data_IF_143880813491
#
_entry.id   IF_143880813491
#
_cell.length_a   1.000
_cell.length_b   1.000
_cell.length_c   1.000
_cell.angle_alpha   90.00
_cell.angle_beta   90.00
_cell.angle_gamma   90.00
#
_symmetry.space_group_name_H-M   'P 1'
#
loop_
_entity.id
_entity.type
_entity.pdbx_description
1 polymer ?
#
# COMPACT_ATOMS: atom_id res chain seq x y z
N UNK A 1 -76.23 12.89 31.61
CA UNK A 1 -75.76 11.61 31.09
C UNK A 1 -74.24 11.74 30.81
N UNK A 2 -73.39 11.65 31.16
CA UNK A 2 -71.89 12.13 30.76
C UNK A 2 -71.16 10.54 29.65
N UNK A 3 -70.83 10.69 28.89
CA UNK A 3 -69.91 9.53 27.89
C UNK A 3 -68.97 10.81 27.49
N UNK A 4 -68.03 9.82 28.14
CA UNK A 4 -66.17 10.44 28.24
C UNK A 4 -65.68 9.29 26.68
N UNK A 5 -65.27 10.40 26.31
CA UNK A 5 -64.61 9.95 24.76
C UNK A 5 -63.42 9.63 25.04
N UNK A 6 -62.45 8.84 25.11
CA UNK A 6 -61.16 8.86 25.48
C UNK A 6 -60.52 8.49 24.18
N UNK A 7 -59.69 9.90 24.20
CA UNK A 7 -58.67 9.87 23.15
C UNK A 7 -57.53 9.30 23.24
N UNK A 8 -57.28 7.91 22.46
CA UNK A 8 -56.04 7.35 22.50
C UNK A 8 -55.07 8.27 21.41
N UNK A 9 -54.42 8.76 22.45
CA UNK A 9 -53.02 9.36 21.75
C UNK A 9 -51.86 8.52 21.02
N UNK A 10 -51.94 8.13 19.64
CA UNK A 10 -50.64 7.50 19.11
C UNK A 10 -49.40 8.16 19.18
N UNK A 11 -48.50 7.26 19.85
CA UNK A 11 -46.80 8.03 19.51
C UNK A 11 -46.28 7.95 18.23
N UNK A 12 -46.14 9.24 17.85
CA UNK A 12 -45.71 8.82 16.46
C UNK A 12 -43.94 8.75 16.55
N UNK A 13 -43.47 7.34 16.33
CA UNK A 13 -42.54 6.83 16.46
C UNK A 13 -41.43 7.45 14.92
N UNK A 14 -40.79 8.04 15.12
CA UNK A 14 -40.31 8.91 14.33
C UNK A 14 -39.06 7.60 14.53
N UNK A 15 -38.65 6.36 13.32
CA UNK A 15 -37.44 6.31 13.37
C UNK A 15 -36.17 7.19 12.10
N UNK A 16 -35.78 7.00 13.35
CA UNK A 16 -34.38 8.05 12.64
C UNK A 16 -33.48 6.86 11.70
N UNK A 17 -33.35 7.05 10.74
CA UNK A 17 -32.56 6.17 9.72
C UNK A 17 -31.07 6.63 9.84
N UNK A 18 -30.62 5.97 11.01
CA UNK A 18 -28.93 6.17 10.66
C UNK A 18 -28.45 5.44 9.66
N UNK A 19 -28.30 6.82 8.62
CA UNK A 19 -26.86 6.01 7.24
C UNK A 19 -25.86 6.30 7.73
N UNK A 20 -25.45 4.61 8.27
CA UNK A 20 -23.65 4.20 7.81
C UNK A 20 -23.22 4.17 7.02
N UNK A 21 -22.66 5.73 7.04
CA UNK A 21 -21.63 5.86 5.98
C UNK A 21 -20.39 4.50 5.91
N UNK A 22 -20.45 3.80 5.23
CA UNK A 22 -19.31 2.98 5.11
C UNK A 22 -18.11 3.74 4.65
N UNK A 23 -17.10 4.41 5.12
CA UNK A 23 -15.73 4.88 4.93
C UNK A 23 -15.10 4.21 4.18
N UNK A 24 -14.71 3.54 3.42
CA UNK A 24 -13.91 3.46 2.34
C UNK A 24 -12.55 3.50 3.27
N UNK A 25 -11.97 2.92 4.07
CA UNK A 25 -10.75 2.90 4.16
C UNK A 25 -10.25 2.70 3.45
N UNK A 26 -9.61 3.80 2.73
CA UNK A 26 -8.29 3.74 1.69
C UNK A 26 -7.29 2.82 2.20
N UNK A 27 -7.47 1.37 1.29
CA UNK A 27 -5.99 0.59 1.44
C UNK A 27 -4.75 0.21 1.30
N UNK A 28 -4.05 1.73 1.91
CA UNK A 28 -3.22 2.06 1.90
C UNK A 28 -2.11 1.26 2.13
N UNK A 29 -1.75 0.27 1.92
CA UNK A 29 -0.52 0.05 3.01
C UNK A 29 -0.93 -1.71 3.61
N UNK A 30 -1.58 -2.68 2.96
CA UNK A 30 -1.60 -4.22 3.08
C UNK A 30 -0.06 -3.97 2.53
N UNK A 31 0.52 -5.33 3.50
CA UNK A 31 2.01 -6.02 2.58
C UNK A 31 1.72 -6.53 1.68
N UNK A 32 0.72 -6.82 1.38
CA UNK A 32 -0.07 -7.72 0.19
C UNK A 32 -0.01 -6.99 -1.26
N UNK A 33 -0.68 -5.58 -1.05
CA UNK A 33 -0.46 -4.04 -1.83
C UNK A 33 0.78 -3.97 -2.70
N UNK A 34 1.90 -3.75 -1.68
CA UNK A 34 3.44 -3.02 -1.63
C UNK A 34 4.12 -4.41 -2.33
N UNK A 35 3.86 -5.90 -2.52
CA UNK A 35 4.07 -6.98 -2.92
C UNK A 35 3.49 -6.83 -4.25
N UNK A 36 2.57 -6.64 -4.59
CA UNK A 36 1.76 -6.85 -5.49
C UNK A 36 2.50 -6.09 -6.16
N UNK A 37 2.65 -4.29 -6.43
CA UNK A 37 3.06 -3.57 -6.80
C UNK A 37 4.34 -3.52 -6.95
N UNK A 38 5.28 -4.14 -5.77
CA UNK A 38 6.42 -4.47 -6.24
C UNK A 38 6.76 -5.42 -7.50
N UNK A 39 5.91 -6.39 -7.63
CA UNK A 39 6.30 -7.55 -8.90
C UNK A 39 5.74 -6.78 -9.70
N UNK A 40 5.15 -5.60 -10.04
CA UNK A 40 4.25 -5.29 -11.55
C UNK A 40 5.41 -3.70 -11.82
N UNK A 41 6.03 -3.15 -10.75
CA UNK A 41 6.59 -2.01 -11.17
C UNK A 41 8.15 -2.45 -10.72
N UNK A 42 8.60 -3.25 -10.06
CA UNK A 42 9.78 -3.46 -10.04
C UNK A 42 10.22 -4.75 -10.28
N UNK A 43 9.93 -5.32 -10.45
CA UNK A 43 10.01 -7.37 -10.69
C UNK A 43 10.57 -6.92 -11.88
N UNK A 44 10.28 -6.63 -12.90
CA UNK A 44 10.59 -6.56 -14.10
C UNK A 44 12.19 -6.79 -14.26
N UNK A 45 12.89 -5.75 -13.34
CA UNK A 45 14.18 -5.66 -13.47
C UNK A 45 14.69 -6.32 -11.90
N UNK A 46 14.22 -6.93 -10.77
CA UNK A 46 14.56 -7.12 -9.81
C UNK A 46 14.02 -8.56 -9.31
N UNK A 47 13.26 -8.88 -10.02
CA UNK A 47 13.22 -10.79 -10.18
C UNK A 47 14.59 -11.59 -9.79
N UNK A 48 14.61 -12.50 -9.91
CA UNK A 48 15.42 -13.62 -9.90
C UNK A 48 15.53 -13.89 -11.28
N UNK A 49 16.71 -13.77 -11.33
CA UNK A 49 17.82 -14.02 -12.73
C UNK A 49 17.56 -12.56 -13.78
N UNK A 50 16.92 -11.37 -13.39
CA UNK A 50 16.71 -10.19 -14.10
C UNK A 50 18.02 -9.42 -13.99
N UNK A 51 17.59 -8.46 -14.76
CA UNK A 51 19.10 -7.37 -15.21
C UNK A 51 19.34 -7.00 -13.82
N UNK A 52 18.50 -6.44 -13.26
CA UNK A 52 18.67 -5.61 -11.88
C UNK A 52 19.24 -6.39 -10.79
N UNK A 53 19.00 -7.53 -10.68
CA UNK A 53 18.93 -8.10 -9.77
C UNK A 53 20.92 -8.88 -9.76
N UNK A 54 20.89 -9.55 -11.15
CA UNK A 54 22.13 -9.94 -11.70
C UNK A 54 23.28 -8.53 -11.63
N UNK A 55 23.19 -7.51 -11.98
CA UNK A 55 23.69 -6.04 -11.57
C UNK A 55 24.32 -5.98 -10.34
N UNK A 56 22.87 -6.15 -9.19
CA UNK A 56 23.26 -5.89 -7.97
C UNK A 56 24.09 -7.20 -7.34
N UNK A 57 23.69 -8.41 -7.87
CA UNK A 57 24.50 -9.28 -7.38
C UNK A 57 26.12 -9.04 -7.73
N UNK A 58 26.66 -8.85 -8.90
CA UNK A 58 27.66 -8.63 -9.15
C UNK A 58 28.78 -7.49 -8.41
N UNK A 59 27.79 -6.35 -7.65
CA UNK A 59 27.93 -5.28 -6.89
C UNK A 59 28.30 -5.57 -5.32
N UNK A 60 27.02 -6.22 -5.32
CA UNK A 60 26.79 -6.53 -3.34
C UNK A 60 26.97 -7.78 -3.05
N UNK A 61 27.10 -8.76 -4.25
CA UNK A 61 27.32 -10.19 -3.35
C UNK A 61 25.11 -11.11 -3.20
N UNK A 62 25.41 -12.03 -4.08
CA UNK A 62 24.64 -12.78 -4.21
C UNK A 62 23.10 -12.47 -2.89
N UNK A 63 23.69 -12.59 -2.02
CA UNK A 63 22.70 -12.20 -0.91
C UNK A 63 21.98 -11.30 -0.75
N UNK A 64 22.22 -10.21 -1.24
CA UNK A 64 21.88 -9.16 -1.53
C UNK A 64 21.93 -8.33 -2.90
N UNK A 65 21.66 -9.34 -3.61
CA UNK A 65 21.21 -8.99 -4.92
C UNK A 65 19.41 -8.82 -4.93
N UNK A 66 18.72 -9.95 -4.63
CA UNK A 66 17.03 -9.86 -4.57
C UNK A 66 16.66 -8.77 -3.88
N UNK A 67 16.17 -7.66 -4.11
CA UNK A 67 15.44 -6.23 -3.35
C UNK A 67 14.29 -6.87 -2.16
N UNK A 68 13.85 -8.17 -2.68
CA UNK A 68 12.82 -8.65 -1.43
C UNK A 68 13.02 -9.54 -0.69
N UNK A 69 14.68 -9.54 -0.45
CA UNK A 69 15.14 -10.51 0.84
C UNK A 69 15.46 -9.68 1.61
N UNK A 70 16.26 -8.24 1.56
CA UNK A 70 16.98 -7.89 1.95
C UNK A 70 16.44 -7.00 3.26
N UNK A 71 17.10 -6.56 4.47
CA UNK A 71 15.93 -6.16 5.70
C UNK A 71 17.04 -5.01 5.97
N UNK A 72 17.61 -4.42 4.95
CA UNK A 72 18.84 -2.79 5.38
C UNK A 72 18.31 -2.03 4.09
N UNK A 73 16.79 -1.66 3.67
CA UNK A 73 16.47 -1.04 2.68
C UNK A 73 15.31 -0.21 3.26
N UNK A 74 15.74 0.75 4.40
CA UNK A 74 14.78 2.07 4.30
C UNK A 74 14.00 2.63 3.33
N UNK A 75 12.18 3.11 4.20
CA UNK A 75 11.74 3.16 3.47
C UNK A 75 12.06 4.39 2.60
N UNK A 76 12.82 5.71 3.11
CA UNK A 76 13.33 6.91 2.47
C UNK A 76 14.26 6.78 1.64
N UNK A 77 15.11 5.83 1.78
CA UNK A 77 15.91 5.60 0.68
C UNK A 77 15.57 4.87 -0.43
N UNK A 78 14.62 3.94 -0.40
CA UNK A 78 13.65 3.12 -1.62
C UNK A 78 12.78 4.54 -2.32
N UNK A 79 12.34 5.60 -1.74
CA UNK A 79 12.03 6.66 -2.18
C UNK A 79 12.66 7.22 -3.02
N UNK A 80 13.93 7.68 -2.36
CA UNK A 80 14.88 8.42 -3.22
C UNK A 80 15.32 8.10 -4.09
N UNK A 81 15.93 6.79 -4.79
CA UNK A 81 15.91 5.55 -5.34
C UNK A 81 15.17 5.23 -6.77
N UNK A 82 13.94 5.48 -6.10
CA UNK A 82 12.81 5.77 -7.40
C UNK A 82 12.75 6.59 -7.91
N UNK A 83 12.70 7.52 -7.46
CA UNK A 83 12.42 9.33 -8.32
C UNK A 83 13.68 10.00 -8.61
N UNK A 84 14.99 9.11 -8.01
CA UNK A 84 16.48 10.42 -8.33
C UNK A 84 16.94 9.20 -9.88
N UNK A 85 16.19 7.89 -9.48
CA UNK A 85 17.58 6.68 -10.66
C UNK A 85 18.74 6.24 -9.76
N UNK A 86 19.50 5.45 -9.85
CA UNK A 86 20.43 4.78 -9.54
C UNK A 86 21.66 4.34 -11.01
N UNK A 87 22.45 4.67 -10.96
CA UNK A 87 23.55 4.53 -12.00
C UNK A 87 22.54 4.11 -13.37
N UNK A 88 22.12 2.58 -13.80
CA UNK A 88 21.75 2.03 -14.85
C UNK A 88 20.08 2.23 -14.56
N UNK A 89 19.92 2.46 -12.76
CA UNK A 89 18.40 2.13 -12.61
C UNK A 89 17.84 3.31 -13.05
N UNK A 90 16.36 3.71 -13.94
CA UNK A 90 15.60 4.80 -14.21
C UNK A 90 15.17 4.92 -13.43
N UNK A 91 14.91 6.99 -13.26
CA UNK A 91 13.90 7.29 -12.45
C UNK A 91 12.71 7.23 -12.90
N UNK A 92 11.30 7.05 -12.20
CA UNK A 92 10.28 6.63 -11.94
C UNK A 92 9.43 7.93 -11.71
N UNK A 93 8.55 8.33 -12.32
CA UNK A 93 7.60 9.78 -12.13
C UNK A 93 6.43 9.45 -11.51
N UNK A 94 5.77 10.30 -11.19
CA UNK A 94 4.42 10.13 -10.51
C UNK A 94 3.66 9.73 -11.52
N UNK A 95 3.87 9.73 -12.76
CA UNK A 95 3.21 9.17 -13.47
C UNK A 95 3.07 7.68 -14.05
N UNK A 96 4.20 7.66 -13.77
CA UNK A 96 4.52 6.04 -13.87
C UNK A 96 4.37 4.99 -12.54
N UNK A 97 4.75 5.64 -11.76
CA UNK A 97 4.60 5.55 -10.19
C UNK A 97 4.13 6.47 -9.12
N UNK A 98 2.60 6.25 -9.07
CA UNK A 98 2.25 7.50 -7.84
C UNK A 98 2.70 7.24 -6.87
N UNK A 99 2.55 8.45 -6.01
CA UNK A 99 3.78 8.38 -4.92
C UNK A 99 2.77 7.50 -3.48
N UNK A 100 1.79 7.07 -3.56
CA UNK A 100 0.55 6.09 -2.64
C UNK A 100 1.02 4.95 -2.54
N UNK A 101 1.28 4.65 -4.23
CA UNK A 101 2.42 3.16 -5.03
C UNK A 101 3.52 3.22 -3.86
N UNK A 102 4.07 4.15 -4.82
CA UNK A 102 5.59 4.36 -4.09
C UNK A 102 5.49 4.04 -2.99
N UNK A 103 5.23 4.61 -1.96
CA UNK A 103 5.02 4.63 -0.51
C UNK A 103 4.74 2.80 -0.19
N UNK A 104 3.33 2.24 -0.73
CA UNK A 104 3.27 0.86 -0.41
C UNK A 104 4.38 -0.22 -0.61
N UNK A 105 4.80 0.01 -1.59
CA UNK A 105 5.95 -0.74 -2.12
C UNK A 105 7.39 -0.05 -1.65
N UNK A 106 7.67 0.92 -1.15
CA UNK A 106 8.66 1.31 0.05
C UNK A 106 8.32 0.90 1.71
N UNK A 107 7.16 1.03 2.36
CA UNK A 107 6.64 -0.07 3.19
C UNK A 107 6.89 -1.18 3.13
N UNK A 108 6.69 -1.94 1.98
CA UNK A 108 6.86 -3.36 2.04
C UNK A 108 8.10 -4.00 2.10
N UNK A 109 9.29 -3.49 1.18
CA UNK A 109 10.47 -3.36 1.36
C UNK A 109 11.49 -3.33 2.79
N UNK A 110 10.67 -2.01 3.33
CA UNK A 110 11.54 -1.43 5.12
C UNK A 110 11.07 -2.82 5.57
N UNK A 111 10.37 -3.26 5.66
CA UNK A 111 9.49 -4.17 6.86
C UNK A 111 10.27 -5.27 7.30
N UNK A 112 10.35 -5.69 8.45
CA UNK A 112 11.19 -6.34 9.03
C UNK A 112 10.53 -7.86 8.76
N UNK A 113 11.75 -8.66 8.55
CA UNK A 113 11.84 -9.90 7.97
C UNK A 113 11.92 -10.63 9.17
N UNK A 114 10.28 -11.58 9.40
CA UNK A 114 10.31 -12.39 10.86
C UNK A 114 11.86 -13.74 10.47
N UNK A 115 12.56 -13.81 11.55
CA UNK A 115 13.34 -14.50 11.97
C UNK A 115 12.89 -16.00 12.00
#
# INVERSE_FOLDING_TARGET
MAERGARLAFPLIVAVAMASGSAAAAESGTPDRGRQLYDRHCGVCHREGQTGTVVLGRRLGAERALLANRTDLPAPYVRQVVRSGLVNMPRLTRVELPDADLEAIASWLARPRGE
#
